data_IF_768881306898
#
_entry.id   IF_768881306898
#
_cell.length_a   1.000
_cell.length_b   1.000
_cell.length_c   1.000
_cell.angle_alpha   90.00
_cell.angle_beta   90.00
_cell.angle_gamma   90.00
#
_symmetry.space_group_name_H-M   'P 1'
#
loop_
_entity.id
_entity.type
_entity.pdbx_description
1 polymer ?
#
# COMPACT_ATOMS: atom_id res chain seq x y z
N UNK A 1 6.07 9.16 9.63
CA UNK A 1 5.57 9.19 8.19
C UNK A 1 4.67 10.63 8.72
N UNK A 2 4.97 11.24 8.31
CA UNK A 2 4.43 13.36 8.21
C UNK A 2 3.56 12.74 7.35
N UNK A 3 4.28 12.62 5.93
CA UNK A 3 2.95 12.66 5.24
C UNK A 3 1.99 11.68 4.70
N UNK A 4 1.81 10.95 5.91
CA UNK A 4 0.69 10.24 5.88
C UNK A 4 -0.50 10.64 6.10
N UNK A 5 -0.25 11.72 7.35
CA UNK A 5 -1.73 12.53 7.98
C UNK A 5 -1.80 13.59 6.68
N UNK A 6 -1.18 13.95 6.02
CA UNK A 6 -1.75 14.79 4.89
C UNK A 6 -2.74 14.10 3.79
N UNK A 7 -2.01 13.15 3.56
CA UNK A 7 -2.60 12.18 2.58
C UNK A 7 -4.02 11.62 3.05
N UNK A 8 -4.58 11.28 4.25
CA UNK A 8 -5.55 11.12 4.96
C UNK A 8 -6.28 12.42 5.29
N UNK A 9 -5.70 13.66 5.64
CA UNK A 9 -6.56 14.64 5.57
C UNK A 9 -7.63 15.03 4.19
N UNK A 10 -6.86 14.45 2.63
CA UNK A 10 -7.03 14.65 1.23
C UNK A 10 -7.51 13.64 1.53
N UNK A 11 -7.77 12.27 1.71
CA UNK A 11 -9.16 11.33 1.48
C UNK A 11 -10.25 12.12 2.59
N UNK A 12 -9.86 12.24 3.60
CA UNK A 12 -10.81 12.79 4.05
C UNK A 12 -12.09 13.28 3.52
N UNK A 13 -11.36 14.52 2.88
CA UNK A 13 -11.93 15.39 2.23
C UNK A 13 -12.49 15.27 1.17
N UNK A 14 -11.70 13.98 0.30
CA UNK A 14 -12.65 13.40 -0.98
C UNK A 14 -13.24 12.28 -0.68
N UNK A 15 -13.54 11.95 0.55
CA UNK A 15 -14.30 11.10 0.82
C UNK A 15 -14.01 9.43 0.37
N UNK A 16 -12.56 8.97 0.05
CA UNK A 16 -12.11 8.08 0.16
C UNK A 16 -11.09 7.66 1.26
N UNK A 17 -11.89 6.14 1.46
CA UNK A 17 -11.79 5.26 2.56
C UNK A 17 -10.32 4.65 2.39
N UNK A 18 -9.90 4.25 0.86
CA UNK A 18 -8.84 3.44 1.34
C UNK A 18 -8.22 4.34 -0.03
N UNK A 19 -6.57 4.25 -0.06
CA UNK A 19 -5.56 4.89 -0.82
C UNK A 19 -4.66 3.85 -1.10
N UNK A 20 -4.43 3.18 -2.35
CA UNK A 20 -3.80 2.41 -3.16
C UNK A 20 -2.72 2.96 -3.87
N UNK A 21 -1.05 2.34 -3.43
CA UNK A 21 -0.44 3.27 -3.87
C UNK A 21 0.48 2.39 -4.52
N UNK A 22 0.99 2.44 -5.47
CA UNK A 22 1.90 1.59 -6.46
C UNK A 22 3.69 1.92 -6.38
N UNK A 23 4.35 1.03 -6.48
CA UNK A 23 5.76 1.98 -6.80
C UNK A 23 5.91 2.78 -7.98
N UNK A 24 6.50 3.83 -7.39
CA UNK A 24 6.90 4.89 -8.19
C UNK A 24 7.29 5.91 -7.02
N UNK A 25 7.20 7.31 -7.94
CA UNK A 25 8.03 8.29 -7.22
C UNK A 25 7.30 8.85 -5.61
N UNK A 26 5.61 8.89 -5.71
CA UNK A 26 5.02 8.54 -4.41
C UNK A 26 5.57 8.01 -3.51
N UNK A 27 5.53 6.66 -3.51
CA UNK A 27 5.76 5.70 -2.65
C UNK A 27 7.06 6.02 -1.89
N UNK A 28 8.30 6.24 -3.00
CA UNK A 28 9.76 6.40 -2.34
C UNK A 28 9.30 8.16 -1.30
N UNK A 29 9.02 8.54 -2.17
CA UNK A 29 8.29 9.80 -1.43
C UNK A 29 7.45 9.64 0.11
N UNK A 30 6.73 8.52 0.26
CA UNK A 30 6.13 8.57 1.17
C UNK A 30 6.89 7.94 2.29
N UNK A 31 7.41 6.92 1.77
CA UNK A 31 8.26 5.72 2.72
C UNK A 31 9.52 5.74 2.77
N UNK A 32 10.29 6.13 1.77
CA UNK A 32 12.06 6.58 1.87
C UNK A 32 12.62 5.23 1.20
N UNK A 33 11.33 4.17 0.58
CA UNK A 33 11.81 3.04 -0.09
C UNK A 33 11.20 2.75 -1.11
N UNK A 34 12.39 2.13 -2.34
CA UNK A 34 12.44 2.05 -3.59
C UNK A 34 12.02 0.56 -3.60
N UNK A 35 10.98 0.62 -4.71
CA UNK A 35 10.11 -1.06 -5.05
C UNK A 35 10.66 -0.89 -6.41
N UNK A 36 10.91 -2.01 -7.33
CA UNK A 36 11.27 -2.24 -8.42
C UNK A 36 9.43 -2.36 -8.86
N UNK A 37 9.04 -1.54 -10.22
CA UNK A 37 8.17 -2.18 -10.96
C UNK A 37 8.26 -3.33 -12.03
N UNK A 38 7.61 -4.54 -11.55
CA UNK A 38 7.75 -5.77 -12.02
C UNK A 38 6.37 -6.35 -12.09
N UNK A 39 6.50 -7.76 -12.46
CA UNK A 39 5.45 -8.43 -12.57
C UNK A 39 4.61 -9.15 -11.30
N UNK A 40 5.57 -8.90 -10.05
CA UNK A 40 5.22 -9.09 -9.42
C UNK A 40 4.77 -7.89 -8.36
N UNK A 41 3.41 -7.81 -7.94
CA UNK A 41 2.58 -6.36 -7.45
C UNK A 41 3.26 -6.05 -6.06
N UNK A 42 3.20 -4.70 -5.78
CA UNK A 42 3.58 -4.05 -4.29
C UNK A 42 2.33 -3.18 -4.24
N UNK A 43 1.84 -2.83 -3.27
CA UNK A 43 0.92 -2.24 -3.45
C UNK A 43 0.83 -1.48 -2.03
N UNK A 44 0.56 -0.34 -1.73
CA UNK A 44 0.30 0.24 0.37
C UNK A 44 -0.21 0.96 -0.27
N UNK A 45 -1.35 0.42 0.74
CA UNK A 45 -2.47 0.67 1.20
C UNK A 45 -3.14 2.19 2.35
N UNK A 46 -3.49 2.58 2.58
CA UNK A 46 -3.47 3.56 3.23
C UNK A 46 -4.88 4.06 3.94
N UNK A 47 -5.35 3.31 4.75
CA UNK A 47 -6.31 4.17 5.56
C UNK A 47 -6.42 4.64 6.86
N UNK A 48 -7.69 5.16 7.29
CA UNK A 48 -7.73 6.14 8.10
C UNK A 48 -6.82 5.59 9.46
N UNK A 49 -6.98 4.14 9.82
CA UNK A 49 -6.31 3.69 11.09
C UNK A 49 -5.21 2.92 10.78
N UNK A 50 -5.10 2.34 9.42
CA UNK A 50 -4.23 1.44 8.99
C UNK A 50 -3.29 1.91 8.13
N UNK A 51 -2.37 1.10 8.12
CA UNK A 51 -1.04 1.29 6.85
C UNK A 51 -0.87 -0.13 6.76
N UNK A 52 -1.30 -0.57 5.34
CA UNK A 52 -0.48 -2.05 4.69
C UNK A 52 -0.26 -2.01 3.70
N UNK A 53 1.09 -2.75 3.79
CA UNK A 53 1.82 -3.43 2.34
C UNK A 53 1.64 -5.07 1.81
N UNK A 54 1.46 -4.68 0.50
CA UNK A 54 1.26 -6.41 -0.05
C UNK A 54 2.41 -6.07 -0.78
N UNK A 55 3.03 -6.92 -0.51
CA UNK A 55 4.81 -7.31 -1.36
C UNK A 55 4.89 -9.02 -1.32
N UNK A 56 5.89 -9.06 -2.47
CA UNK A 56 6.68 -10.49 -2.28
C UNK A 56 7.52 -10.66 -1.37
N UNK A 57 7.69 -11.90 -0.43
CA UNK A 57 8.15 -11.98 0.56
C UNK A 57 9.65 -11.41 0.67
N UNK A 58 10.69 -11.57 -0.59
CA UNK A 58 11.60 -11.27 -0.75
C UNK A 58 12.01 -9.95 -0.54
N UNK A 59 10.74 -8.63 -0.83
CA UNK A 59 10.81 -7.19 -0.26
C UNK A 59 10.40 -6.89 1.41
N UNK A 60 10.08 -7.57 1.47
CA UNK A 60 9.31 -7.60 3.21
C UNK A 60 10.23 -7.10 4.03
N UNK A 61 12.03 -7.28 3.93
CA UNK A 61 12.81 -6.73 4.96
C UNK A 61 13.01 -5.17 4.22
N UNK A 62 12.61 -4.68 2.88
CA UNK A 62 12.59 -3.58 2.89
C UNK A 62 11.58 -2.39 4.08
N UNK A 63 10.56 -3.04 4.39
CA UNK A 63 9.55 -2.51 5.41
C UNK A 63 9.89 -2.46 6.66
N UNK A 64 11.55 -2.85 6.80
CA UNK A 64 12.27 -2.40 8.17
C UNK A 64 12.19 -0.56 8.61
N UNK A 65 11.85 -0.55 9.97
CA UNK A 65 11.99 0.52 10.07
C UNK A 65 10.50 1.65 9.90
N UNK A 66 9.84 1.05 9.85
CA UNK A 66 8.60 1.43 9.33
C UNK A 66 7.33 0.75 9.87
N UNK A 67 6.92 1.70 10.27
CA UNK A 67 5.34 1.09 11.35
C UNK A 67 4.21 1.07 10.74
N UNK A 68 4.37 -0.20 9.91
CA UNK A 68 2.97 -0.64 8.72
C UNK A 68 2.71 -2.69 9.11
N UNK A 69 1.70 -2.51 8.32
CA UNK A 69 1.20 -3.72 8.40
C UNK A 69 1.89 -4.65 7.07
N UNK A 70 2.19 -5.78 6.68
CA UNK A 70 2.66 -6.32 5.66
C UNK A 70 1.56 -7.56 5.65
N UNK A 71 1.17 -7.94 4.34
CA UNK A 71 0.56 -9.02 3.58
C UNK A 71 1.76 -9.34 2.84
N UNK A 72 2.45 -10.43 3.02
CA UNK A 72 3.42 -10.93 1.92
C UNK A 72 2.82 -11.95 1.10
N UNK A 73 3.48 -12.46 -0.07
CA UNK A 73 3.09 -13.68 -1.10
C UNK A 73 4.59 -14.17 -1.65
N UNK A 74 4.12 -15.20 -1.88
CA UNK A 74 5.28 -15.95 -2.75
C UNK A 74 5.01 -16.40 -4.29
N UNK A 75 6.26 -16.25 -5.03
CA UNK A 75 5.88 -17.01 -6.32
C UNK A 75 4.78 -17.98 -6.79
N UNK A 76 4.91 -18.70 -5.55
CA UNK A 76 4.02 -20.18 -5.50
C UNK A 76 2.78 -19.71 -5.23
N UNK A 77 2.24 -19.12 -4.58
CA UNK A 77 1.05 -18.84 -3.77
C UNK A 77 0.32 -17.99 -4.57
N UNK A 78 0.67 -16.94 -5.14
CA UNK A 78 0.65 -15.28 -5.70
C UNK A 78 -0.12 -14.33 -4.73
N UNK A 79 0.14 -13.41 -5.62
CA UNK A 79 -0.86 -12.40 -4.67
C UNK A 79 -2.38 -12.23 -4.55
N UNK A 80 -2.85 -12.94 -5.09
CA UNK A 80 -4.03 -12.93 -5.04
C UNK A 80 -4.94 -13.33 -3.54
N UNK A 81 -4.25 -14.12 -2.96
CA UNK A 81 -4.39 -14.31 -1.89
C UNK A 81 -4.46 -13.37 -0.51
N UNK A 82 -3.36 -12.86 -0.89
CA UNK A 82 -2.92 -11.50 -0.23
C UNK A 82 -4.02 -10.26 -0.63
N UNK A 83 -4.03 -9.99 -1.52
CA UNK A 83 -5.31 -9.12 -1.68
C UNK A 83 -7.11 -9.55 -0.85
N UNK A 84 -7.45 -10.78 -1.17
CA UNK A 84 -8.35 -11.37 -0.57
C UNK A 84 -8.15 -11.29 0.59
N UNK A 85 -7.37 -11.36 1.25
CA UNK A 85 -6.77 -11.50 2.89
C UNK A 85 -7.07 -9.92 3.51
N UNK A 86 -6.42 -9.08 2.53
CA UNK A 86 -6.84 -7.66 2.84
C UNK A 86 -8.14 -6.93 2.36
N UNK A 87 -9.07 -7.63 1.60
CA UNK A 87 -10.17 -6.70 1.23
C UNK A 87 -11.62 -8.02 2.26
N UNK A 88 -10.72 -8.60 2.72
CA UNK A 88 -11.71 -10.14 3.02
C UNK A 88 -13.36 -9.28 4.47
N UNK A 89 -12.28 -8.24 5.59
CA UNK A 89 -13.47 -8.14 6.47
C UNK A 89 -13.52 -6.50 6.06
N UNK A 90 -13.37 -5.87 4.95
CA UNK A 90 -13.56 -4.36 4.37
C UNK A 90 -14.64 -3.97 3.54
N UNK A 91 -14.98 -3.02 3.96
CA UNK A 91 -16.17 -2.86 2.88
C UNK A 91 -15.94 -1.41 2.87
N UNK A 92 -15.04 -0.83 1.66
CA UNK A 92 -14.88 0.75 1.48
C UNK A 92 -15.83 1.10 0.08
N UNK A 93 -16.64 2.50 0.74
CA UNK A 93 -16.94 2.96 0.00
C UNK A 93 -16.92 3.54 -1.27
N UNK A 94 -15.38 4.00 -1.43
CA UNK A 94 -14.57 5.18 -2.33
C UNK A 94 -12.79 4.59 -2.39
N UNK A 95 -12.49 4.01 -3.43
CA UNK A 95 -11.29 3.45 -2.98
C UNK A 95 -10.26 4.18 -3.62
N UNK A 96 -9.17 5.33 -3.57
CA UNK A 96 -8.20 6.50 -4.63
C UNK A 96 -7.23 4.98 -4.93
N UNK A 97 -6.60 4.93 -6.31
CA UNK A 97 -5.73 4.34 -6.81
C UNK A 97 -4.68 5.66 -6.94
N UNK A 98 -3.20 5.42 -6.50
CA UNK A 98 -2.49 6.34 -6.96
C UNK A 98 -1.39 5.99 -7.55
N UNK A 99 -1.43 5.32 -8.87
CA UNK A 99 -0.71 4.36 -9.66
C UNK A 99 0.71 5.00 -10.23
N UNK A 100 0.25 6.56 -10.43
CA UNK A 100 1.61 6.89 -11.29
C UNK A 100 1.63 8.53 -10.84
N UNK A 101 3.02 9.17 -10.72
CA UNK A 101 3.15 10.54 -10.70
C UNK A 101 4.33 10.97 -11.63
N UNK A 102 3.56 12.50 -12.20
CA UNK A 102 4.11 12.98 -12.85
C UNK A 102 4.90 13.95 -11.98
#
# INVERSE_FOLDING_TARGET
MNKINDLRKGMKKDGIDCLAIVPGPNLYYITSKRFHLSERPVVFFIEEDNLTFILPELESQKLSGLDVNSLTYSDVTGPQQAFNLFFKDRSFGKVGIESRIM
#
